data_IF_959747564627
#
_entry.id   IF_959747564627
#
_cell.length_a   1.000
_cell.length_b   1.000
_cell.length_c   1.000
_cell.angle_alpha   90.00
_cell.angle_beta   90.00
_cell.angle_gamma   90.00
#
_symmetry.space_group_name_H-M   'P 1'
#
loop_
_entity.id
_entity.type
_entity.pdbx_description
1 polymer ?
#
# COMPACT_ATOMS: atom_id res chain seq x y z
N UNK A 1 -23.13 -29.72 -2.84
CA UNK A 1 -23.95 -29.21 -1.94
C UNK A 1 -24.67 -30.43 -1.06
N UNK A 2 -24.94 -31.34 -1.44
CA UNK A 2 -25.49 -32.18 -0.25
C UNK A 2 -24.63 -32.84 0.78
N UNK A 3 -23.07 -33.13 0.99
CA UNK A 3 -22.25 -32.83 1.90
C UNK A 3 -22.15 -31.45 2.82
N UNK A 4 -22.58 -30.17 2.13
CA UNK A 4 -22.73 -29.21 2.57
C UNK A 4 -23.66 -28.80 3.63
N UNK A 5 -25.10 -29.53 3.37
CA UNK A 5 -26.23 -29.65 4.01
C UNK A 5 -26.22 -30.50 5.27
N UNK A 6 -25.67 -31.63 4.97
CA UNK A 6 -25.18 -32.41 6.40
C UNK A 6 -24.24 -31.51 7.22
N UNK A 7 -23.04 -30.90 6.86
CA UNK A 7 -21.72 -29.81 7.33
C UNK A 7 -22.92 -29.24 8.04
N UNK A 8 -24.16 -28.48 7.24
CA UNK A 8 -24.83 -27.41 7.88
C UNK A 8 -25.94 -27.95 9.07
N UNK A 9 -26.59 -29.01 8.74
CA UNK A 9 -27.48 -29.94 10.17
C UNK A 9 -26.66 -30.49 11.35
N UNK A 10 -24.93 -30.89 11.29
CA UNK A 10 -24.52 -30.91 11.84
C UNK A 10 -23.44 -29.46 12.88
N UNK A 11 -24.12 -28.42 12.60
CA UNK A 11 -23.77 -26.91 12.75
C UNK A 11 -25.03 -26.68 13.77
N UNK A 12 -25.47 -27.28 13.88
CA UNK A 12 -27.06 -26.93 14.44
C UNK A 12 -26.99 -27.70 15.99
N UNK A 13 -26.37 -28.68 16.45
CA UNK A 13 -26.63 -29.40 17.23
C UNK A 13 -25.18 -29.23 18.53
N UNK A 14 -25.67 -29.27 19.48
CA UNK A 14 -25.28 -29.10 20.82
C UNK A 14 -24.51 -27.63 21.49
N UNK A 15 -25.33 -26.99 22.24
CA UNK A 15 -24.35 -26.07 23.16
C UNK A 15 -24.30 -26.53 24.64
N UNK A 16 -23.29 -27.30 25.06
CA UNK A 16 -23.55 -27.52 26.33
C UNK A 16 -22.72 -26.27 27.31
N UNK A 17 -23.23 -26.30 28.91
CA UNK A 17 -22.93 -25.01 29.58
C UNK A 17 -22.73 -25.52 31.17
N UNK A 18 -20.99 -26.33 31.26
CA UNK A 18 -20.49 -26.61 32.32
C UNK A 18 -20.00 -25.75 33.25
N UNK A 19 -20.69 -26.12 34.67
CA UNK A 19 -19.83 -25.43 35.68
C UNK A 19 -19.08 -26.72 36.24
N UNK A 20 -17.89 -26.43 36.93
CA UNK A 20 -17.06 -27.35 37.68
C UNK A 20 -16.43 -28.80 37.15
N UNK A 21 -15.17 -28.79 37.19
CA UNK A 21 -14.91 -30.07 36.96
C UNK A 21 -14.20 -31.02 37.78
N UNK A 22 -13.73 -32.81 37.21
CA UNK A 22 -12.55 -33.33 37.22
C UNK A 22 -12.07 -34.41 36.79
N UNK A 23 -10.88 -34.51 35.78
CA UNK A 23 -9.92 -35.25 34.80
C UNK A 23 -10.05 -35.07 33.62
N UNK A 24 -9.52 -35.74 32.58
CA UNK A 24 -8.13 -35.76 32.32
C UNK A 24 -7.33 -34.72 31.14
N UNK A 25 -6.54 -33.83 31.07
CA UNK A 25 -5.49 -33.34 30.31
C UNK A 25 -4.51 -32.63 30.45
N UNK A 26 -3.27 -32.62 31.10
CA UNK A 26 -2.47 -31.79 32.02
C UNK A 26 -2.39 -30.57 31.85
N UNK A 27 -1.80 -29.78 30.65
CA UNK A 27 -2.47 -28.39 30.51
C UNK A 27 -3.54 -27.60 30.87
N UNK A 28 -4.62 -28.00 30.11
CA UNK A 28 -6.04 -27.37 30.15
C UNK A 28 -6.62 -27.80 31.66
N UNK A 29 -6.33 -28.47 32.17
CA UNK A 29 -6.78 -29.19 33.91
C UNK A 29 -6.06 -27.76 34.76
N UNK A 30 -4.89 -27.41 34.70
CA UNK A 30 -4.31 -26.81 35.68
C UNK A 30 -5.14 -25.19 35.31
N UNK A 31 -5.41 -25.09 34.41
CA UNK A 31 -5.82 -23.36 33.98
C UNK A 31 -7.44 -23.23 34.49
N UNK A 32 -8.12 -24.15 33.96
CA UNK A 32 -9.87 -24.07 33.69
C UNK A 32 -10.44 -24.60 35.28
N UNK A 33 -9.26 -25.80 35.94
CA UNK A 33 -10.07 -26.18 37.33
C UNK A 33 -9.04 -25.85 38.53
N UNK A 34 -7.77 -25.29 38.24
CA UNK A 34 -7.21 -24.62 39.22
C UNK A 34 -7.51 -23.26 39.40
N UNK A 35 -6.78 -22.49 38.25
CA UNK A 35 -6.72 -20.79 38.67
C UNK A 35 -8.83 -20.57 38.72
N UNK A 36 -9.23 -21.13 37.78
CA UNK A 36 -10.85 -20.41 37.63
C UNK A 36 -11.88 -21.23 38.80
N UNK A 37 -11.65 -21.89 39.78
CA UNK A 37 -12.32 -23.03 40.46
C UNK A 37 -13.32 -22.33 41.10
N UNK A 38 -13.44 -20.76 41.62
CA UNK A 38 -14.00 -19.64 42.31
C UNK A 38 -15.04 -18.95 41.45
N UNK A 39 -14.71 -18.91 39.62
CA UNK A 39 -15.56 -18.40 39.04
C UNK A 39 -16.56 -19.18 38.35
N UNK A 40 -17.31 -18.43 37.45
CA UNK A 40 -18.40 -19.21 36.58
C UNK A 40 -17.59 -19.70 35.74
N UNK A 41 -17.44 -20.81 34.77
CA UNK A 41 -17.00 -20.93 33.62
C UNK A 41 -18.47 -21.25 32.73
N UNK A 42 -18.32 -20.84 31.31
CA UNK A 42 -19.33 -21.81 30.81
C UNK A 42 -18.10 -21.64 29.29
N UNK A 43 -18.91 -23.38 29.15
CA UNK A 43 -17.80 -23.67 28.06
C UNK A 43 -18.74 -24.92 26.79
N UNK A 44 -18.89 -24.40 25.82
CA UNK A 44 -19.65 -24.86 24.41
C UNK A 44 -17.86 -25.90 23.51
N UNK A 45 -18.86 -27.33 23.96
CA UNK A 45 -18.13 -27.97 23.07
C UNK A 45 -18.78 -29.06 22.01
N UNK A 46 -18.16 -29.20 20.86
CA UNK A 46 -18.83 -30.78 20.63
C UNK A 46 -17.75 -32.40 21.07
N UNK A 47 -16.92 -32.07 22.08
CA UNK A 47 -16.37 -33.18 22.65
C UNK A 47 -16.74 -33.33 23.58
N UNK A 48 -17.34 -34.89 23.33
CA UNK A 48 -18.00 -35.64 24.61
C UNK A 48 -17.39 -36.36 25.90
N UNK A 49 -15.90 -36.15 25.58
CA UNK A 49 -14.86 -36.95 26.73
C UNK A 49 -14.76 -36.16 27.65
N UNK A 50 -15.27 -34.70 27.68
CA UNK A 50 -15.51 -33.67 28.35
C UNK A 50 -16.40 -33.82 29.53
N UNK A 51 -18.22 -34.21 29.35
CA UNK A 51 -19.13 -33.85 30.00
C UNK A 51 -19.04 -34.50 31.46
N UNK A 52 -18.60 -36.17 31.65
CA UNK A 52 -18.69 -35.99 32.91
C UNK A 52 -18.42 -35.81 33.68
N UNK A 53 -17.77 -34.74 33.72
CA UNK A 53 -16.82 -33.91 35.15
C UNK A 53 -17.29 -32.69 35.09
N UNK A 54 -18.64 -32.48 34.18
CA UNK A 54 -19.48 -31.17 34.56
C UNK A 54 -20.53 -31.22 36.18
N UNK A 55 -20.88 -30.28 36.48
CA UNK A 55 -21.51 -30.17 37.74
C UNK A 55 -23.24 -29.87 36.63
N UNK A 56 -23.01 -29.50 35.28
CA UNK A 56 -24.56 -29.34 34.41
C UNK A 56 -24.19 -29.29 33.64
N UNK A 57 -25.02 -30.20 32.74
CA UNK A 57 -25.00 -29.94 31.38
C UNK A 57 -26.19 -29.44 30.40
N UNK A 58 -26.15 -28.74 29.78
CA UNK A 58 -27.43 -28.52 28.62
C UNK A 58 -27.28 -29.04 27.55
N UNK A 59 -28.29 -29.46 26.98
CA UNK A 59 -28.38 -29.97 25.33
C UNK A 59 -29.53 -28.89 24.21
N UNK A 60 -28.37 -28.78 23.20
CA UNK A 60 -29.61 -27.39 22.63
C UNK A 60 -29.61 -28.48 21.59
N UNK A 61 -30.91 -28.58 21.06
CA UNK A 61 -31.35 -29.03 19.94
C UNK A 61 -32.67 -28.56 18.97
N UNK A 62 -31.95 -27.65 17.47
CA UNK A 62 -33.03 -26.78 17.18
C UNK A 62 -32.70 -25.56 17.29
N UNK A 63 -32.08 -24.75 18.33
CA UNK A 63 -32.33 -23.64 18.88
C UNK A 63 -32.64 -23.73 20.35
N UNK A 64 -33.26 -25.01 20.80
CA UNK A 64 -33.60 -24.66 22.03
C UNK A 64 -33.41 -25.90 23.04
N UNK A 65 -33.52 -25.58 23.90
CA UNK A 65 -32.76 -26.19 24.74
C UNK A 65 -33.36 -27.74 25.08
N UNK A 66 -33.04 -29.23 25.02
CA UNK A 66 -33.90 -30.27 25.15
C UNK A 66 -34.10 -30.97 26.66
N UNK A 67 -32.57 -31.17 27.52
CA UNK A 67 -32.17 -31.51 28.36
C UNK A 67 -31.30 -30.90 29.31
N UNK A 68 -30.91 -30.74 30.16
CA UNK A 68 -30.75 -30.06 31.31
C UNK A 68 -30.10 -30.91 32.94
N UNK A 69 -28.79 -31.42 33.43
CA UNK A 69 -28.82 -31.70 34.51
C UNK A 69 -27.30 -32.39 34.28
N UNK A 70 -27.58 -33.53 35.37
CA UNK A 70 -25.89 -34.29 35.63
C UNK A 70 -25.58 -34.82 34.84
N UNK A 71 -24.46 -35.52 34.43
CA UNK A 71 -23.96 -36.62 33.29
C UNK A 71 -25.22 -37.78 33.78
N UNK A 72 -25.07 -38.46 34.53
CA UNK A 72 -25.52 -39.60 35.03
C UNK A 72 -27.23 -39.54 35.16
N UNK A 73 -28.15 -38.31 35.09
CA UNK A 73 -29.13 -37.95 34.98
C UNK A 73 -29.60 -37.64 33.77
N UNK A 74 -29.10 -36.95 32.79
CA UNK A 74 -29.08 -37.16 31.38
C UNK A 74 -28.87 -38.11 30.32
N UNK A 75 -28.04 -39.10 30.91
CA UNK A 75 -27.91 -40.32 30.30
C UNK A 75 -28.95 -41.43 30.56
N UNK A 76 -29.91 -41.72 31.64
CA UNK A 76 -30.88 -42.12 31.48
C UNK A 76 -31.65 -41.64 31.35
N UNK A 77 -32.11 -40.28 31.24
CA UNK A 77 -33.26 -39.73 30.34
C UNK A 77 -33.37 -39.29 29.40
N UNK A 78 -32.79 -39.54 28.71
CA UNK A 78 -32.68 -38.70 27.25
C UNK A 78 -32.24 -40.00 26.06
N UNK A 79 -32.67 -39.79 25.08
CA UNK A 79 -33.11 -40.38 23.27
C UNK A 79 -31.93 -39.34 23.03
N UNK A 80 -31.84 -38.23 22.87
CA UNK A 80 -30.82 -37.55 21.77
C UNK A 80 -29.82 -37.20 22.43
N UNK A 81 -29.59 -37.01 23.90
CA UNK A 81 -27.91 -37.13 24.28
C UNK A 81 -27.35 -38.70 23.68
N UNK A 82 -28.20 -39.74 23.62
CA UNK A 82 -27.35 -40.99 24.04
C UNK A 82 -27.07 -41.05 22.34
N UNK A 83 -27.87 -40.75 21.27
CA UNK A 83 -27.26 -40.95 20.09
C UNK A 83 -26.12 -40.00 19.62
N UNK A 84 -26.00 -38.74 20.67
CA UNK A 84 -24.76 -38.29 20.40
C UNK A 84 -23.66 -38.76 20.79
N UNK A 85 -23.39 -39.29 22.08
CA UNK A 85 -22.29 -40.38 22.71
C UNK A 85 -22.32 -41.23 22.29
N UNK A 86 -23.14 -42.33 21.51
CA UNK A 86 -22.99 -43.15 20.89
C UNK A 86 -22.43 -42.87 19.41
N UNK A 87 -22.78 -41.78 18.58
CA UNK A 87 -22.41 -41.51 16.85
C UNK A 87 -20.55 -41.11 17.83
N UNK A 88 -20.37 -40.30 18.65
CA UNK A 88 -18.89 -40.11 18.99
C UNK A 88 -17.73 -41.25 19.71
N UNK A 89 -18.64 -42.10 20.31
CA UNK A 89 -17.74 -43.68 20.25
C UNK A 89 -17.70 -44.27 19.46
N UNK A 90 -18.67 -44.68 18.56
CA UNK A 90 -18.50 -45.13 17.31
C UNK A 90 -17.18 -44.40 16.32
N UNK A 91 -17.78 -42.57 16.42
CA UNK A 91 -16.63 -42.34 15.53
C UNK A 91 -15.28 -42.60 15.97
N UNK A 92 -14.76 -42.29 17.45
CA UNK A 92 -13.63 -42.83 17.82
C UNK A 92 -13.06 -44.40 18.11
N UNK A 93 -14.14 -45.03 17.71
CA UNK A 93 -13.62 -46.89 17.45
C UNK A 93 -13.24 -46.81 15.95
N UNK A 94 -13.66 -46.21 15.25
CA UNK A 94 -13.64 -45.89 13.38
C UNK A 94 -12.21 -45.34 13.48
N UNK A 95 -11.52 -44.52 14.06
CA UNK A 95 -10.51 -43.23 14.15
C UNK A 95 -9.30 -44.40 14.32
N UNK A 96 -9.53 -45.41 16.13
CA UNK A 96 -8.54 -46.67 16.31
C UNK A 96 -8.66 -47.45 15.44
N UNK A 97 -9.19 -47.83 14.51
CA UNK A 97 -9.49 -49.18 13.53
C UNK A 97 -8.40 -48.91 12.64
N UNK A 98 -8.38 -47.19 12.45
CA UNK A 98 -7.95 -46.71 10.97
C UNK A 98 -5.91 -47.16 11.28
N UNK A 99 -6.17 -46.06 12.67
CA UNK A 99 -4.50 -46.64 13.01
C UNK A 99 -4.30 -47.93 13.26
N UNK A 100 -4.67 -49.53 13.44
CA UNK A 100 -4.49 -50.88 13.76
C UNK A 100 -3.95 -50.94 12.33
N UNK A 101 -4.64 -50.62 11.04
CA UNK A 101 -4.28 -51.15 9.63
C UNK A 101 -2.84 -50.94 8.88
N UNK A 102 -2.33 -49.97 9.79
CA UNK A 102 -0.67 -49.54 9.58
C UNK A 102 0.53 -50.44 9.35
N UNK A 103 0.26 -51.69 10.19
CA UNK A 103 1.34 -52.48 10.49
C UNK A 103 0.78 -53.68 10.41
N UNK A 104 0.50 -54.16 8.98
CA UNK A 104 0.84 -55.54 8.57
C UNK A 104 0.33 -55.81 7.29
N UNK A 105 1.44 -55.54 6.47
CA UNK A 105 1.56 -56.02 5.41
C UNK A 105 3.18 -55.77 4.39
N UNK A 106 4.18 -56.36 4.71
CA UNK A 106 5.76 -57.04 3.75
C UNK A 106 6.56 -57.51 4.10
N UNK A 107 6.54 -59.12 4.21
CA UNK A 107 7.37 -59.70 4.80
C UNK A 107 8.17 -60.32 3.21
N UNK A 108 8.85 -60.73 2.63
CA UNK A 108 9.24 -61.89 1.66
C UNK A 108 9.20 -61.30 -0.26
N UNK A 109 10.67 -61.20 -0.61
CA UNK A 109 11.82 -62.08 -0.33
C UNK A 109 13.29 -61.57 -1.18
N UNK A 110 14.25 -61.50 -0.44
CA UNK A 110 15.59 -61.46 -0.95
C UNK A 110 16.35 -60.78 -2.36
N UNK A 111 17.52 -59.94 -2.07
CA UNK A 111 18.97 -60.76 -2.72
C UNK A 111 19.79 -59.85 -2.15
N UNK A 112 20.75 -60.50 -1.40
CA UNK A 112 22.33 -59.55 -1.72
C UNK A 112 23.04 -58.80 -0.49
N UNK A 113 23.64 -59.89 0.11
CA UNK A 113 25.23 -59.63 0.16
C UNK A 113 25.86 -57.84 0.95
N UNK A 114 25.90 -57.98 2.26
CA UNK A 114 27.11 -57.58 2.99
C UNK A 114 28.11 -56.74 2.60
N UNK A 115 28.23 -55.47 3.46
CA UNK A 115 29.00 -55.22 4.26
C UNK A 115 29.49 -53.86 4.83
N UNK A 116 29.51 -54.27 6.07
CA UNK A 116 29.79 -52.65 7.17
C UNK A 116 30.62 -52.08 6.86
N UNK A 117 30.62 -50.31 6.98
CA UNK A 117 31.68 -49.93 8.08
C UNK A 117 31.44 -48.31 8.33
N UNK A 118 31.20 -47.98 9.59
CA UNK A 118 30.90 -46.99 10.61
C UNK A 118 31.83 -45.14 9.89
N UNK A 119 31.38 -44.48 10.14
CA UNK A 119 31.82 -43.25 10.39
C UNK A 119 30.92 -42.13 10.47
N UNK A 120 30.53 -41.36 12.04
CA UNK A 120 31.73 -40.46 12.65
C UNK A 120 30.92 -38.75 11.99
N UNK A 121 29.56 -38.42 12.56
CA UNK A 121 29.75 -37.05 12.47
C UNK A 121 30.69 -36.07 13.35
N UNK A 122 31.29 -35.35 12.20
CA UNK A 122 32.35 -34.86 12.48
C UNK A 122 32.25 -33.03 12.98
N UNK A 123 31.94 -32.94 14.39
CA UNK A 123 31.79 -31.47 14.84
C UNK A 123 33.05 -30.52 14.11
N UNK A 124 32.93 -29.75 13.78
CA UNK A 124 34.29 -28.85 13.29
C UNK A 124 33.79 -27.44 13.83
N UNK A 125 34.65 -27.19 15.45
CA UNK A 125 34.78 -25.95 15.63
C UNK A 125 36.25 -25.41 15.30
N UNK A 126 36.38 -23.48 14.72
CA UNK A 126 37.45 -23.67 14.51
C UNK A 126 37.73 -21.89 15.01
N UNK A 127 37.92 -21.57 15.82
CA UNK A 127 38.02 -20.20 16.44
C UNK A 127 39.23 -19.48 15.33
N UNK A 128 39.29 -18.13 14.80
CA UNK A 128 40.31 -17.00 15.18
C UNK A 128 39.24 -16.29 14.74
N UNK A 129 38.96 -14.73 15.38
CA UNK A 129 39.94 -13.34 16.03
C UNK A 129 40.30 -12.56 14.76
N UNK A 130 39.47 -11.77 14.39
CA UNK A 130 39.25 -10.50 15.69
C UNK A 130 38.83 -9.36 14.87
N UNK A 131 37.65 -8.53 15.35
CA UNK A 131 37.65 -7.12 15.50
C UNK A 131 37.13 -6.38 14.48
N UNK A 132 35.17 -5.66 15.04
CA UNK A 132 34.93 -4.62 14.27
C UNK A 132 33.52 -4.29 14.98
N UNK A 133 33.68 -3.42 15.80
CA UNK A 133 32.51 -3.00 16.64
C UNK A 133 30.55 -3.76 16.92
N UNK A 134 30.67 -4.23 17.95
CA UNK A 134 29.47 -4.24 18.37
C UNK A 134 28.66 -2.97 18.82
N UNK A 135 28.26 -2.58 18.18
CA UNK A 135 26.64 -1.70 18.33
C UNK A 135 25.46 -2.23 17.03
N UNK A 136 24.20 -2.06 17.33
CA UNK A 136 23.36 -2.53 16.21
C UNK A 136 22.45 -4.01 15.43
N UNK A 137 22.98 -5.23 16.69
CA UNK A 137 21.89 -5.95 16.31
C UNK A 137 21.41 -6.38 17.44
N UNK A 138 20.64 -6.11 18.34
CA UNK A 138 19.52 -6.47 18.64
C UNK A 138 17.94 -6.73 17.57
N UNK A 139 18.33 -7.59 16.93
CA UNK A 139 17.11 -7.78 16.22
C UNK A 139 16.23 -9.12 16.90
N UNK A 140 15.34 -8.14 17.16
CA UNK A 140 14.01 -8.95 18.22
C UNK A 140 13.66 -10.60 17.98
N UNK A 141 13.98 -11.30 19.05
CA UNK A 141 14.11 -12.21 18.74
C UNK A 141 12.35 -13.27 18.35
N UNK A 142 12.37 -13.99 17.13
CA UNK A 142 11.21 -14.66 17.13
C UNK A 142 10.37 -13.57 16.23
N UNK A 143 10.10 -12.24 15.31
CA UNK A 143 9.58 -11.84 14.71
C UNK A 143 9.53 -12.69 13.08
N UNK A 144 8.49 -13.09 13.22
CA UNK A 144 8.19 -13.62 11.98
C UNK A 144 7.89 -12.73 10.38
N UNK A 145 7.30 -11.78 11.45
CA UNK A 145 6.76 -10.03 9.96
C UNK A 145 8.18 -9.48 10.09
N UNK A 146 8.63 -9.33 8.68
CA UNK A 146 9.50 -8.95 8.30
C UNK A 146 9.00 -7.02 8.87
N UNK A 147 9.60 -5.99 9.38
CA UNK A 147 9.39 -4.74 9.18
C UNK A 147 10.07 -4.51 7.91
N UNK A 148 9.30 -3.61 7.57
CA UNK A 148 9.67 -3.01 6.17
C UNK A 148 10.75 -2.45 5.61
N UNK A 149 11.75 -3.17 5.22
CA UNK A 149 13.36 -2.36 5.13
C UNK A 149 13.38 -1.33 4.08
N UNK A 150 14.28 -0.43 4.93
CA UNK A 150 14.17 1.18 4.36
C UNK A 150 15.17 1.27 3.10
N UNK A 151 14.79 1.19 1.48
CA UNK A 151 15.63 2.04 0.89
C UNK A 151 15.96 3.42 1.08
N UNK A 152 17.13 3.85 1.61
CA UNK A 152 17.76 5.04 2.20
C UNK A 152 18.31 5.71 0.84
N UNK A 153 17.48 7.13 0.06
CA UNK A 153 18.35 7.56 -0.76
C UNK A 153 17.61 8.58 -1.63
N UNK A 154 18.15 8.59 -2.76
CA UNK A 154 17.54 8.92 -3.85
C UNK A 154 16.77 7.87 -4.79
N UNK A 155 15.66 8.07 -5.46
CA UNK A 155 15.03 7.00 -6.18
C UNK A 155 15.73 7.52 -7.63
N UNK A 156 16.40 6.15 -8.13
CA UNK A 156 17.45 6.15 -9.43
C UNK A 156 16.76 6.81 -10.42
N UNK A 157 17.32 6.99 -11.69
CA UNK A 157 16.86 7.39 -13.02
C UNK A 157 16.16 6.13 -13.90
N UNK A 158 17.13 4.85 -13.18
CA UNK A 158 16.41 3.35 -13.58
C UNK A 158 15.07 3.51 -13.44
N UNK A 159 14.58 4.01 -12.38
CA UNK A 159 13.00 3.90 -12.11
C UNK A 159 11.87 4.38 -13.07
N UNK A 160 12.41 5.67 -13.01
CA UNK A 160 11.66 6.86 -14.03
C UNK A 160 12.08 6.28 -15.86
N UNK A 161 12.97 5.80 -15.77
CA UNK A 161 13.19 5.16 -17.29
C UNK A 161 12.38 3.48 -17.67
N UNK A 162 12.23 2.86 -17.08
CA UNK A 162 11.28 1.84 -16.81
C UNK A 162 10.17 1.66 -16.76
N UNK A 163 9.60 2.91 -15.77
CA UNK A 163 8.58 3.35 -16.33
C UNK A 163 7.76 3.94 -17.66
N UNK A 164 8.99 4.58 -17.95
CA UNK A 164 8.42 5.27 -19.75
C UNK A 164 8.78 4.69 -20.45
N UNK A 165 9.74 3.51 -20.93
CA UNK A 165 9.64 2.29 -22.00
C UNK A 165 8.82 1.08 -21.60
N UNK A 166 8.09 0.83 -20.80
CA UNK A 166 7.53 -0.17 -20.15
C UNK A 166 6.29 0.17 -21.17
N UNK A 167 5.76 0.71 -21.60
CA UNK A 167 4.57 1.14 -22.48
C UNK A 167 5.19 0.57 -24.23
N UNK A 168 4.53 0.11 -24.99
CA UNK A 168 5.18 -0.16 -26.04
C UNK A 168 6.38 -0.06 -26.88
N UNK A 169 7.47 -0.12 -25.57
CA UNK A 169 9.10 -0.02 -25.66
C UNK A 169 9.28 1.20 -25.78
N UNK A 170 8.47 2.39 -25.00
CA UNK A 170 9.13 3.86 -25.62
C UNK A 170 8.85 4.35 -26.82
N UNK A 171 8.06 3.75 -27.53
CA UNK A 171 7.72 4.16 -29.04
C UNK A 171 6.95 5.75 -29.05
N UNK A 172 6.08 5.56 -28.26
CA UNK A 172 4.94 6.59 -28.31
C UNK A 172 5.54 7.74 -27.37
N UNK A 173 6.75 7.72 -26.17
CA UNK A 173 7.14 8.76 -25.65
C UNK A 173 7.54 9.70 -27.12
N UNK A 174 8.51 10.20 -28.12
CA UNK A 174 9.09 10.79 -28.86
C UNK A 174 8.03 11.31 -29.59
N UNK A 175 6.65 10.39 -30.21
CA UNK A 175 5.76 11.03 -30.71
C UNK A 175 4.74 12.29 -29.16
N UNK A 176 4.67 11.70 -28.10
CA UNK A 176 4.04 12.50 -27.03
C UNK A 176 4.93 13.74 -26.83
N UNK A 177 6.30 14.06 -26.86
CA UNK A 177 6.58 14.81 -26.99
C UNK A 177 6.91 15.84 -27.97
N UNK A 178 6.61 15.66 -29.41
CA UNK A 178 6.84 16.42 -30.21
C UNK A 178 5.87 17.06 -30.21
N UNK A 179 4.42 16.30 -29.92
CA UNK A 179 3.28 16.88 -29.68
C UNK A 179 3.01 18.14 -28.56
N UNK A 180 3.57 17.57 -27.73
CA UNK A 180 3.76 18.73 -26.99
C UNK A 180 4.48 20.15 -27.07
N UNK A 181 5.78 19.92 -27.96
CA UNK A 181 6.26 20.74 -28.41
C UNK A 181 5.94 21.69 -29.22
N UNK A 182 5.06 20.94 -30.46
CA UNK A 182 3.90 21.23 -31.66
C UNK A 182 3.20 22.34 -30.77
N UNK A 183 2.41 21.62 -29.80
CA UNK A 183 1.68 22.65 -29.11
C UNK A 183 2.04 24.20 -28.60
N UNK A 184 3.43 23.54 -27.73
CA UNK A 184 3.86 24.84 -27.13
C UNK A 184 4.06 26.09 -28.29
N UNK A 185 4.89 25.76 -29.55
CA UNK A 185 5.01 26.57 -30.17
C UNK A 185 4.13 27.47 -30.86
N UNK A 186 2.78 26.21 -30.73
CA UNK A 186 1.59 27.05 -31.81
C UNK A 186 0.95 27.88 -30.46
N UNK A 187 1.26 27.80 -29.21
CA UNK A 187 0.47 28.58 -28.29
C UNK A 187 1.21 30.31 -28.41
N UNK A 188 2.90 29.97 -28.53
CA UNK A 188 3.64 30.90 -28.18
C UNK A 188 3.61 31.57 -29.90
N UNK A 189 3.49 30.60 -30.35
CA UNK A 189 3.10 31.80 -31.75
C UNK A 189 1.61 32.59 -32.18
N UNK A 190 0.61 32.06 -31.50
CA UNK A 190 -0.47 32.64 -31.49
C UNK A 190 -0.18 34.00 -30.49
N UNK A 191 0.51 33.68 -29.31
CA UNK A 191 0.35 35.29 -28.49
C UNK A 191 1.36 36.53 -28.70
N UNK A 192 2.62 36.10 -30.07
CA UNK A 192 3.63 36.38 -30.52
C UNK A 192 2.67 37.22 -31.50
N UNK A 193 1.69 36.76 -32.45
CA UNK A 193 0.81 36.51 -33.76
C UNK A 193 0.26 38.19 -33.18
N UNK A 194 -0.53 38.13 -31.89
CA UNK A 194 -1.50 38.98 -31.00
C UNK A 194 -0.25 39.89 -30.72
N UNK A 195 0.17 39.91 -30.32
CA UNK A 195 1.19 41.42 -29.93
C UNK A 195 1.89 41.78 -31.46
N UNK A 196 2.22 41.06 -32.12
CA UNK A 196 2.61 42.20 -33.56
C UNK A 196 1.52 42.52 -34.66
N UNK A 197 0.49 41.87 -34.59
CA UNK A 197 -1.02 42.05 -35.24
C UNK A 197 -1.70 43.45 -34.81
N UNK A 198 -1.54 43.70 -32.88
CA UNK A 198 -1.89 44.98 -32.42
C UNK A 198 -1.11 46.34 -32.10
N UNK A 199 -2.21 47.12 -32.75
CA UNK A 199 -1.04 48.62 -32.92
C UNK A 199 -0.95 48.90 -31.62
N UNK A 200 -0.02 49.57 -30.96
CA UNK A 200 0.68 49.84 -29.84
C UNK A 200 -0.06 51.38 -29.18
N UNK A 201 -0.43 52.02 -30.10
CA UNK A 201 -1.25 53.57 -30.35
C UNK A 201 -2.42 53.70 -31.18
N UNK A 202 -3.34 54.47 -30.86
CA UNK A 202 -4.23 55.10 -31.80
C UNK A 202 -3.77 55.58 -33.31
N UNK A 203 -2.27 55.92 -33.34
CA UNK A 203 -2.08 56.45 -34.01
C UNK A 203 -1.39 56.07 -35.50
N UNK A 204 -1.17 54.84 -35.08
CA UNK A 204 -0.19 53.97 -36.00
C UNK A 204 -1.39 52.97 -37.18
N UNK A 205 -1.16 53.19 -38.48
CA UNK A 205 -2.14 52.36 -39.20
C UNK A 205 -1.89 50.65 -38.79
N UNK A 206 -3.12 49.73 -38.74
CA UNK A 206 -3.16 48.72 -38.55
C UNK A 206 -1.93 48.05 -39.36
N UNK A 207 -1.42 46.90 -39.10
CA UNK A 207 -0.23 46.22 -39.91
C UNK A 207 -1.27 45.25 -40.64
N UNK A 208 -2.42 44.83 -40.41
CA UNK A 208 -3.25 43.85 -40.96
C UNK A 208 -4.47 44.05 -40.61
N UNK A 209 -5.32 43.66 -41.89
CA UNK A 209 -6.70 44.26 -41.83
C UNK A 209 -7.38 43.28 -39.92
N UNK A 210 -8.36 43.49 -39.30
CA UNK A 210 -9.14 42.75 -38.55
C UNK A 210 -9.44 41.37 -38.68
N UNK A 211 -10.13 41.57 -39.87
CA UNK A 211 -10.53 39.87 -40.59
C UNK A 211 -9.27 39.28 -40.60
N UNK A 212 -8.36 39.57 -41.32
CA UNK A 212 -7.13 38.48 -40.90
C UNK A 212 -6.36 37.88 -39.71
N UNK A 213 -6.42 39.06 -38.82
CA UNK A 213 -6.05 38.95 -37.26
C UNK A 213 -6.66 37.43 -36.57
N UNK A 214 -8.31 37.64 -36.75
CA UNK A 214 -8.96 36.89 -36.56
C UNK A 214 -8.68 35.40 -37.05
N UNK A 215 -8.41 35.48 -37.91
CA UNK A 215 -8.76 34.04 -38.90
C UNK A 215 -7.31 33.19 -38.89
N UNK A 216 -6.07 34.23 -38.45
CA UNK A 216 -5.22 33.77 -38.46
C UNK A 216 -5.14 33.04 -36.64
N UNK A 217 -5.75 33.95 -35.96
CA UNK A 217 -5.85 34.09 -34.05
C UNK A 217 -6.65 31.97 -34.33
N UNK A 218 -7.49 32.32 -34.89
CA UNK A 218 -8.84 30.88 -34.85
C UNK A 218 -8.01 30.04 -35.37
N UNK A 219 -7.49 29.67 -36.48
CA UNK A 219 -6.63 28.71 -37.15
C UNK A 219 -5.38 28.24 -36.21
N UNK A 220 -4.72 28.91 -35.33
CA UNK A 220 -3.81 28.48 -34.71
C UNK A 220 -4.34 28.04 -33.45
N UNK A 221 -5.37 28.95 -33.00
CA UNK A 221 -5.98 27.78 -31.85
C UNK A 221 -6.36 26.43 -32.13
N UNK A 222 -7.47 26.68 -33.12
CA UNK A 222 -7.68 25.13 -33.89
C UNK A 222 -6.76 24.52 -34.12
N UNK A 223 -5.46 24.77 -34.41
CA UNK A 223 -4.24 23.41 -34.59
C UNK A 223 -4.00 23.37 -33.27
N UNK A 224 -3.90 24.29 -31.69
CA UNK A 224 -2.80 24.15 -30.74
C UNK A 224 -3.93 22.90 -30.17
N UNK A 225 -5.51 23.32 -29.93
CA UNK A 225 -6.38 22.54 -29.55
C UNK A 225 -6.24 20.87 -30.34
N UNK A 226 -6.61 20.99 -31.49
CA UNK A 226 -5.90 19.19 -31.81
C UNK A 226 -4.64 18.69 -31.10
N UNK A 227 -3.53 19.58 -31.00
CA UNK A 227 -2.15 19.07 -30.65
C UNK A 227 -2.70 18.78 -29.42
N UNK A 228 -3.05 19.65 -28.73
CA UNK A 228 -3.42 18.60 -27.06
C UNK A 228 -4.58 17.74 -27.21
N UNK A 229 -5.76 17.58 -27.95
CA UNK A 229 -6.34 16.31 -28.06
C UNK A 229 -5.40 14.89 -28.02
N UNK A 230 -4.59 15.21 -29.54
CA UNK A 230 -3.73 14.04 -29.87
C UNK A 230 -2.75 13.95 -28.56
N UNK A 231 -2.14 14.68 -27.72
CA UNK A 231 -1.60 14.46 -27.15
C UNK A 231 -2.16 13.76 -25.72
N UNK A 232 -3.75 14.39 -25.12
CA UNK A 232 -3.91 14.13 -24.04
C UNK A 232 -4.52 12.40 -24.31
N UNK A 233 -4.82 12.09 -25.86
CA UNK A 233 -5.13 11.18 -25.92
C UNK A 233 -3.90 9.77 -26.16
N UNK A 234 -2.87 10.11 -26.92
CA UNK A 234 -1.34 9.21 -26.79
C UNK A 234 -0.84 9.09 -25.42
N UNK A 235 -1.15 9.94 -24.61
CA UNK A 235 -0.71 9.53 -22.82
C UNK A 235 -1.08 9.11 -22.50
N UNK A 236 -2.58 9.18 -22.22
CA UNK A 236 -3.90 8.01 -21.81
C UNK A 236 -3.76 6.97 -22.15
N UNK A 237 -3.86 6.50 -23.58
CA UNK A 237 -3.54 4.93 -23.85
C UNK A 237 -1.75 4.43 -23.13
N UNK A 238 -1.06 5.46 -23.18
CA UNK A 238 0.55 5.15 -22.57
C UNK A 238 0.10 5.29 -20.98
N UNK A 239 -0.60 6.20 -20.22
CA UNK A 239 -0.79 5.25 -19.05
C UNK A 239 -1.37 4.38 -18.85
N UNK A 240 -2.69 4.02 -19.28
CA UNK A 240 -3.43 3.19 -18.72
C UNK A 240 -2.61 1.19 -19.60
N UNK A 241 -1.84 1.71 -20.46
CA UNK A 241 -0.68 0.25 -21.16
C UNK A 241 0.02 0.40 -19.94
N UNK A 242 1.08 1.02 -19.38
CA UNK A 242 2.05 0.69 -18.46
C UNK A 242 1.04 0.18 -17.28
N UNK A 243 0.06 1.00 -16.99
CA UNK A 243 -0.33 0.66 -15.21
C UNK A 243 -0.82 -0.81 -15.74
N UNK A 244 -1.29 -1.52 -16.38
CA UNK A 244 -2.26 -2.54 -16.69
C UNK A 244 -0.76 -3.63 -16.55
N UNK A 245 -0.18 -3.40 -17.10
CA UNK A 245 1.25 -4.27 -17.48
C UNK A 245 1.96 -4.54 -16.01
N UNK A 246 1.96 -3.22 -15.57
CA UNK A 246 2.73 -3.34 -13.74
C UNK A 246 0.97 -4.00 -13.25
N UNK A 247 0.32 -4.26 -13.22
CA UNK A 247 -0.81 -4.77 -12.03
C UNK A 247 -0.32 -6.30 -12.90
N UNK A 248 -0.91 -6.75 -14.18
CA UNK A 248 -0.52 -8.15 -14.77
C UNK A 248 0.67 -8.85 -14.00
N UNK A 249 1.93 -7.85 -13.90
CA UNK A 249 3.00 -8.49 -13.62
C UNK A 249 3.14 -8.76 -11.95
N UNK A 250 3.04 -7.67 -11.42
CA UNK A 250 2.55 -7.63 -9.66
C UNK A 250 1.41 -9.04 -9.69
N UNK A 251 0.35 -9.30 -10.01
CA UNK A 251 -0.34 -10.31 -9.66
C UNK A 251 0.27 -11.56 -10.41
N UNK A 252 1.00 -11.69 -11.34
CA UNK A 252 1.54 -12.79 -11.54
C UNK A 252 2.85 -13.68 -10.60
N UNK A 253 3.00 -12.73 -10.08
CA UNK A 253 4.77 -12.61 -9.33
C UNK A 253 3.94 -13.15 -7.88
N UNK A 254 3.01 -12.69 -7.34
CA UNK A 254 2.45 -12.77 -5.89
C UNK A 254 1.34 -13.74 -6.26
N UNK A 255 1.15 -14.45 -7.08
CA UNK A 255 0.26 -16.30 -7.64
C UNK A 255 2.03 -17.09 -7.34
N UNK A 256 2.71 -16.85 -7.57
CA UNK A 256 4.01 -17.52 -7.81
C UNK A 256 4.77 -17.69 -6.80
N UNK A 257 4.54 -16.52 -5.49
CA UNK A 257 5.18 -16.51 -4.45
C UNK A 257 5.34 -17.75 -3.90
N UNK A 258 6.45 -18.14 -2.80
CA UNK A 258 6.16 -19.41 -1.81
C UNK A 258 5.57 -19.13 -0.43
N UNK A 259 4.96 -19.88 0.17
CA UNK A 259 4.54 -19.98 1.61
C UNK A 259 5.03 -18.92 2.45
N UNK A 260 5.94 -18.84 2.53
CA UNK A 260 7.13 -18.38 3.48
C UNK A 260 6.79 -16.79 2.77
N UNK A 261 7.06 -16.96 2.60
CA UNK A 261 6.56 -14.89 1.53
C UNK A 261 5.25 -14.40 2.43
N UNK A 262 4.32 -14.99 2.14
CA UNK A 262 2.78 -14.55 2.65
C UNK A 262 3.05 -14.51 4.29
N UNK A 263 3.97 -15.59 4.83
CA UNK A 263 3.85 -15.68 6.57
C UNK A 263 4.66 -14.66 6.79
N UNK A 264 5.41 -13.71 6.12
CA UNK A 264 6.68 -12.93 6.35
C UNK A 264 5.81 -11.48 5.84
N UNK A 265 5.22 -11.37 5.05
CA UNK A 265 4.85 -9.99 4.71
C UNK A 265 2.83 -10.05 5.27
N UNK A 266 2.64 -9.27 6.18
CA UNK A 266 1.51 -8.89 6.14
C UNK A 266 0.50 -9.00 5.10
N UNK A 267 -0.85 -9.52 5.22
CA UNK A 267 -1.54 -9.63 3.94
C UNK A 267 -2.29 -7.75 3.87
N UNK A 268 -2.26 -6.50 4.91
CA UNK A 268 -2.37 -5.63 4.32
C UNK A 268 -1.49 -4.93 4.44
N UNK A 269 -0.10 -5.30 3.96
CA UNK A 269 0.82 -4.60 2.88
C UNK A 269 0.79 -4.97 1.51
N UNK A 270 0.35 -6.54 0.96
CA UNK A 270 -0.23 -6.90 -0.20
C UNK A 270 -1.15 -5.80 -0.74
N UNK A 271 -2.03 -6.00 0.27
CA UNK A 271 -3.75 -5.11 -0.17
C UNK A 271 -3.27 -3.70 -0.28
N UNK A 272 -2.23 -3.32 0.06
CA UNK A 272 -2.17 -1.76 -0.18
C UNK A 272 -1.20 -1.56 -1.29
N UNK A 273 -0.51 -2.61 -1.68
CA UNK A 273 0.22 -2.50 -2.84
C UNK A 273 -0.76 -2.77 -3.98
N UNK A 274 -1.04 -3.84 -3.87
CA UNK A 274 -2.40 -3.85 -5.24
C UNK A 274 -3.34 -3.04 -5.23
N UNK A 275 -4.47 -2.24 -3.91
CA UNK A 275 -4.85 -0.97 -4.05
C UNK A 275 -3.95 0.28 -4.25
N UNK A 276 -3.63 0.42 -3.30
CA UNK A 276 -3.39 2.55 -3.21
C UNK A 276 -1.97 2.76 -3.87
N UNK A 277 -1.30 2.03 -4.05
CA UNK A 277 -0.07 2.45 -4.88
C UNK A 277 -0.86 1.89 -6.02
N UNK A 278 -0.94 0.72 -6.77
CA UNK A 278 -1.69 0.43 -7.83
C UNK A 278 -2.65 1.73 -8.78
N UNK A 279 -3.63 2.70 -7.77
CA UNK A 279 -4.44 3.32 -7.78
C UNK A 279 -3.90 4.38 -8.09
N UNK A 280 -2.48 5.16 -7.16
CA UNK A 280 -1.60 6.04 -7.82
C UNK A 280 -1.02 5.87 -9.34
N UNK A 281 -0.65 4.99 -9.64
CA UNK A 281 -0.20 4.70 -11.12
C UNK A 281 -1.09 5.00 -12.13
N UNK A 282 -2.42 4.19 -11.43
CA UNK A 282 -3.35 4.25 -12.73
C UNK A 282 -4.01 5.53 -12.76
N UNK A 283 -4.00 6.67 -11.93
CA UNK A 283 -5.05 7.55 -11.99
C UNK A 283 -3.89 8.88 -11.84
N UNK A 284 -2.30 9.43 -11.11
CA UNK A 284 -1.64 10.35 -10.57
C UNK A 284 -0.93 10.28 -11.38
N UNK A 285 0.15 8.82 -11.54
CA UNK A 285 1.47 8.76 -12.59
C UNK A 285 1.56 9.82 -13.71
N UNK A 286 0.54 9.19 -14.46
CA UNK A 286 0.05 9.65 -15.85
C UNK A 286 0.34 11.09 -15.75
N UNK A 287 -0.79 11.68 -14.78
CA UNK A 287 -0.79 13.23 -14.52
C UNK A 287 0.23 14.02 -14.28
N UNK A 288 1.22 13.48 -13.42
CA UNK A 288 2.33 13.98 -12.94
C UNK A 288 3.48 13.99 -14.06
N UNK A 289 3.37 13.39 -14.44
CA UNK A 289 4.57 12.90 -16.08
C UNK A 289 4.35 14.30 -16.94
N UNK A 290 3.22 14.18 -17.09
CA UNK A 290 2.54 15.23 -18.22
C UNK A 290 2.96 16.47 -17.90
N UNK A 291 2.47 16.70 -16.37
CA UNK A 291 3.05 18.19 -16.30
C UNK A 291 3.85 18.67 -15.66
N UNK A 292 4.96 17.46 -14.83
CA UNK A 292 6.52 17.90 -15.54
C UNK A 292 6.89 18.10 -17.00
N UNK A 293 6.81 17.39 -17.81
CA UNK A 293 6.95 17.83 -18.94
C UNK A 293 6.62 18.84 -20.06
N UNK A 294 5.30 18.98 -19.51
CA UNK A 294 4.56 20.63 -19.81
C UNK A 294 4.87 21.64 -19.63
N UNK A 295 5.42 21.98 -17.93
CA UNK A 295 6.03 22.71 -17.01
C UNK A 295 7.83 22.91 -17.34
N UNK A 296 8.22 21.89 -17.94
CA UNK A 296 9.58 21.97 -18.53
C UNK A 296 9.72 22.58 -20.10
N UNK A 297 8.85 22.33 -20.46
CA UNK A 297 8.76 22.34 -22.38
C UNK A 297 7.90 24.08 -22.33
N UNK A 298 7.42 24.13 -21.28
CA UNK A 298 6.72 25.53 -21.07
C UNK A 298 8.02 26.55 -20.77
N UNK A 299 8.72 26.18 -19.47
CA UNK A 299 9.96 26.87 -19.49
C UNK A 299 10.56 27.34 -20.46
N UNK A 300 11.18 26.51 -20.85
CA UNK A 300 12.37 26.53 -22.16
C UNK A 300 11.42 27.08 -23.09
N UNK A 301 10.43 27.22 -23.56
CA UNK A 301 9.42 28.19 -24.61
C UNK A 301 9.60 29.62 -24.48
N UNK A 302 9.41 29.87 -23.21
CA UNK A 302 9.45 31.04 -22.37
C UNK A 302 10.69 31.87 -22.43
N UNK A 303 11.53 30.97 -22.12
CA UNK A 303 12.74 31.23 -22.07
C UNK A 303 13.91 31.93 -23.56
N UNK A 304 13.25 31.35 -24.07
CA UNK A 304 13.30 31.12 -25.74
C UNK A 304 12.58 32.39 -26.18
N UNK A 305 11.18 32.74 -25.98
CA UNK A 305 10.82 33.99 -26.56
C UNK A 305 11.49 35.54 -26.13
N UNK A 306 12.20 34.92 -24.03
CA UNK A 306 12.38 36.46 -24.00
C UNK A 306 13.97 36.41 -23.99
N UNK A 307 14.50 35.46 -24.63
CA UNK A 307 15.82 35.78 -24.98
C UNK A 307 15.95 36.61 -26.63
N UNK A 308 14.70 36.48 -27.31
CA UNK A 308 14.55 37.55 -28.68
C UNK A 308 14.37 39.03 -28.00
N UNK A 309 13.02 39.33 -27.22
CA UNK A 309 12.62 40.31 -26.89
C UNK A 309 13.37 41.72 -26.20
N UNK A 310 13.97 40.84 -24.79
CA UNK A 310 14.46 41.18 -23.61
C UNK A 310 15.85 40.61 -23.03
N UNK A 311 16.89 39.91 -23.98
CA UNK A 311 17.94 39.66 -23.91
C UNK A 311 18.70 40.11 -22.18
N UNK A 312 18.80 40.89 -21.89
CA UNK A 312 19.07 41.66 -20.55
C UNK A 312 18.61 41.24 -19.62
N UNK A 313 16.98 40.79 -19.73
CA UNK A 313 16.80 40.18 -18.82
C UNK A 313 17.01 38.98 -17.82
N UNK A 314 17.68 38.63 -18.55
CA UNK A 314 18.54 37.39 -18.25
C UNK A 314 19.87 37.12 -16.84
N UNK A 315 20.17 38.23 -17.01
CA UNK A 315 20.86 38.47 -15.80
C UNK A 315 20.35 38.20 -14.90
N UNK A 316 18.40 39.16 -14.25
CA UNK A 316 17.75 38.78 -13.10
C UNK A 316 17.52 37.25 -13.22
N UNK A 317 17.44 36.35 -14.56
CA UNK A 317 17.26 34.96 -14.51
C UNK A 317 18.85 33.93 -13.59
N UNK A 318 19.56 34.51 -14.06
CA UNK A 318 20.88 33.69 -13.01
C UNK A 318 20.25 33.49 -11.79
N UNK A 319 20.34 34.69 -10.82
CA UNK A 319 20.33 34.70 -9.45
C UNK A 319 19.48 34.25 -8.99
N UNK A 320 18.13 34.27 -10.15
CA UNK A 320 16.30 33.43 -9.54
C UNK A 320 16.48 32.05 -9.75
N UNK A 321 17.31 31.36 -10.27
CA UNK A 321 17.38 29.55 -10.88
C UNK A 321 18.58 29.66 -9.74
N UNK A 322 19.71 30.07 -8.85
CA UNK A 322 20.45 29.78 -7.88
C UNK A 322 19.62 29.98 -6.76
N UNK A 323 19.03 30.84 -6.57
CA UNK A 323 17.78 30.67 -5.12
C UNK A 323 17.01 29.35 -5.24
N UNK A 324 16.58 29.16 -6.81
CA UNK A 324 14.76 27.96 -6.65
C UNK A 324 15.87 26.69 -6.75
N UNK A 325 17.37 26.72 -6.96
CA UNK A 325 17.95 25.32 -6.96
C UNK A 325 18.59 25.17 -5.41
N UNK A 326 18.66 26.01 -4.74
CA UNK A 326 19.22 26.41 -3.75
C UNK A 326 17.83 25.75 -2.24
N UNK A 327 17.03 26.11 -2.79
CA UNK A 327 15.18 25.93 -2.07
C UNK A 327 14.68 24.46 -2.70
N UNK A 328 15.18 24.23 -4.00
CA UNK A 328 14.68 22.57 -4.26
C UNK A 328 15.60 21.49 -3.43
N UNK A 329 16.80 22.02 -3.81
CA UNK A 329 18.12 21.12 -2.83
C UNK A 329 17.69 20.94 -1.13
N UNK A 330 16.79 22.22 -0.33
CA UNK A 330 16.80 22.00 0.74
C UNK A 330 14.97 20.87 1.02
N UNK A 331 14.30 21.42 0.31
CA UNK A 331 12.78 20.87 0.47
C UNK A 331 12.75 19.77 0.17
N UNK A 332 13.53 19.15 -0.83
CA UNK A 332 13.38 17.46 -1.51
C UNK A 332 13.70 16.81 -0.45
N UNK A 333 14.99 16.57 0.32
CA UNK A 333 15.17 15.91 1.14
C UNK A 333 13.78 15.83 2.45
N UNK A 334 13.79 17.01 3.02
CA UNK A 334 12.76 17.15 3.85
C UNK A 334 11.50 16.41 3.94
N UNK A 335 10.72 17.04 2.56
CA UNK A 335 9.28 16.56 2.00
C UNK A 335 9.63 14.98 1.86
N UNK A 336 10.77 14.39 1.26
CA UNK A 336 10.63 12.79 1.23
C UNK A 336 10.62 12.34 2.97
N UNK A 337 11.67 12.74 3.40
CA UNK A 337 11.56 12.14 4.88
C UNK A 337 10.43 12.09 5.12
N UNK A 338 9.55 12.69 5.61
CA UNK A 338 8.17 13.45 5.96
C UNK A 338 6.99 12.56 4.95
N UNK A 339 7.19 12.75 3.79
CA UNK A 339 6.27 11.97 3.03
C UNK A 339 6.77 10.30 3.36
N UNK A 340 7.63 9.83 3.72
CA UNK A 340 7.87 8.51 4.39
C UNK A 340 7.19 8.32 5.58
N UNK A 341 7.46 9.19 6.69
CA UNK A 341 7.08 9.13 7.91
C UNK A 341 5.25 9.83 8.30
N UNK A 342 4.69 9.72 6.62
CA UNK A 342 2.96 9.49 6.83
C UNK A 342 2.74 8.08 6.32
N UNK A 343 3.76 7.30 5.32
CA UNK A 343 3.26 6.16 4.87
C UNK A 343 3.51 5.44 5.75
N UNK A 344 4.55 5.44 6.77
CA UNK A 344 4.91 4.10 7.61
C UNK A 344 3.82 4.83 9.08
N UNK A 345 3.33 5.95 9.88
CA UNK A 345 2.92 5.81 10.52
C UNK A 345 1.07 5.60 10.18
N UNK A 346 0.90 5.67 8.89
CA UNK A 346 -0.74 5.19 8.15
C UNK A 346 -1.15 3.34 8.50
N UNK A 347 -0.07 2.79 8.58
CA UNK A 347 0.18 1.81 8.69
C UNK A 347 -0.61 0.65 9.44
N UNK A 348 0.12 1.32 10.98
CA UNK A 348 -0.71 0.97 12.44
C UNK A 348 -2.30 1.17 12.19
N UNK A 349 -2.58 2.56 12.05
CA UNK A 349 -3.90 2.49 12.38
C UNK A 349 -4.71 1.56 11.34
N UNK A 350 -4.75 1.34 10.27
CA UNK A 350 -5.27 0.32 9.56
C UNK A 350 -5.67 -1.21 10.12
N UNK A 351 -3.82 -1.45 10.51
CA UNK A 351 -3.79 -2.81 11.32
C UNK A 351 -4.63 -2.81 12.87
N UNK A 352 -4.43 -1.63 13.57
CA UNK A 352 -5.09 -1.65 14.82
C UNK A 352 -6.88 -1.40 14.04
N UNK A 353 -7.26 -1.03 12.96
CA UNK A 353 -8.81 -1.31 12.91
C UNK A 353 -9.02 -2.29 12.58
N UNK A 354 -8.47 -3.28 11.91
CA UNK A 354 -8.43 -4.79 11.12
C UNK A 354 -8.94 -5.51 12.12
N UNK A 355 -8.04 -5.21 13.14
CA UNK A 355 -7.72 -5.93 14.16
C UNK A 355 -9.33 -6.32 15.32
N UNK A 356 -9.60 -5.11 15.55
CA UNK A 356 -10.47 -4.44 16.19
C UNK A 356 -11.82 -4.87 15.60
N UNK A 357 -12.34 -4.60 14.54
CA UNK A 357 -13.43 -5.35 13.44
C UNK A 357 -13.44 -6.46 13.43
N UNK A 358 -12.19 -7.47 13.63
CA UNK A 358 -12.30 -8.72 13.94
C UNK A 358 -12.31 -9.55 14.92
N UNK A 359 -12.04 -8.34 16.02
CA UNK A 359 -11.88 -8.56 17.81
C UNK A 359 -13.23 -8.72 18.00
N UNK A 360 -14.03 -7.38 17.20
CA UNK A 360 -15.75 -6.91 18.11
C UNK A 360 -16.31 -7.36 18.92
N UNK A 361 -16.69 -8.38 19.19
CA UNK A 361 -17.40 -9.23 20.28
C UNK A 361 -16.55 -9.99 21.32
N UNK A 362 -15.37 -9.52 21.20
CA UNK A 362 -14.25 -10.28 22.20
C UNK A 362 -14.05 -8.81 23.07
N UNK A 363 -13.82 -8.21 22.46
CA UNK A 363 -13.80 -6.71 23.14
C UNK A 363 -15.06 -5.91 23.78
N UNK A 364 -15.54 -6.44 23.51
CA UNK A 364 -17.22 -5.87 23.85
C UNK A 364 -17.71 -6.72 25.09
N UNK A 365 -17.19 -8.10 24.73
CA UNK A 365 -17.35 -9.07 26.31
C UNK A 365 -16.73 -8.66 27.37
N UNK A 366 -15.21 -8.41 27.21
CA UNK A 366 -14.27 -7.99 28.41
C UNK A 366 -14.47 -6.38 28.68
N UNK A 367 -15.97 -5.57 28.07
CA UNK A 367 -15.07 -3.88 28.20
C UNK A 367 -14.27 -3.52 28.50
N UNK A 368 -13.48 -3.65 27.54
CA UNK A 368 -11.99 -2.78 27.16
C UNK A 368 -12.09 -1.75 25.89
N UNK A 369 -13.16 -1.07 25.14
CA UNK A 369 -13.70 -0.27 24.21
C UNK A 369 -12.27 0.69 24.69
N UNK A 370 -12.82 1.27 26.35
CA UNK A 370 -12.08 2.66 26.34
C UNK A 370 -10.47 2.53 25.76
N UNK A 371 -9.53 1.50 26.04
CA UNK A 371 -8.38 1.04 26.00
C UNK A 371 -8.26 0.89 24.52
N UNK A 372 -8.97 0.48 23.66
CA UNK A 372 -9.01 0.04 22.38
C UNK A 372 -9.51 1.81 21.62
N UNK A 373 -10.28 2.70 22.09
CA UNK A 373 -10.16 4.19 21.71
C UNK A 373 -9.41 4.94 22.02
N UNK A 374 -8.69 5.00 23.03
CA UNK A 374 -7.41 5.32 23.70
C UNK A 374 -6.22 5.06 22.52
N UNK A 375 -6.13 3.98 22.17
CA UNK A 375 -4.95 3.72 21.47
C UNK A 375 -5.52 4.11 20.27
N UNK A 376 -6.60 4.09 19.58
CA UNK A 376 -6.53 4.44 18.34
C UNK A 376 -6.58 6.11 17.94
N UNK A 377 -6.81 6.75 19.01
CA UNK A 377 -6.51 7.94 19.49
C UNK A 377 -5.30 8.58 18.90
N UNK A 378 -4.62 8.15 19.83
CA UNK A 378 -2.68 7.82 19.51
C UNK A 378 -2.50 7.69 18.21
N UNK A 379 -3.08 6.72 17.76
CA UNK A 379 -2.01 6.11 16.51
C UNK A 379 -2.40 7.21 15.33
N UNK A 380 -3.66 7.79 15.79
CA UNK A 380 -4.20 8.74 14.68
C UNK A 380 -3.40 10.06 14.76
N UNK A 381 -3.34 10.44 16.15
CA UNK A 381 -2.29 11.85 16.30
C UNK A 381 -1.09 11.56 15.89
N UNK A 382 -0.55 10.27 16.30
CA UNK A 382 0.57 9.96 15.22
C UNK A 382 0.98 10.02 13.81
N UNK A 383 -0.09 9.94 12.83
CA UNK A 383 -0.46 10.15 11.90
C UNK A 383 -0.49 11.11 11.71
N UNK A 384 -1.31 12.02 11.85
CA UNK A 384 -1.63 13.70 11.89
C UNK A 384 -0.66 14.84 12.04
N UNK A 385 0.25 14.11 12.71
CA UNK A 385 1.59 15.27 12.79
C UNK A 385 2.02 15.34 12.17
N UNK A 386 2.47 14.05 11.04
CA UNK A 386 3.29 14.17 10.18
C UNK A 386 2.87 14.84 8.73
N UNK A 387 1.64 14.55 8.62
CA UNK A 387 0.40 14.80 7.67
C UNK A 387 0.53 16.67 7.91
N UNK A 388 0.40 16.79 8.92
CA UNK A 388 0.37 18.74 8.98
C UNK A 388 1.74 18.72 8.80
N UNK A 389 2.96 19.14 9.07
CA UNK A 389 4.29 18.97 8.94
C UNK A 389 4.29 19.18 7.54
N UNK A 390 3.93 18.18 6.51
CA UNK A 390 4.31 18.16 5.00
C UNK A 390 3.33 18.87 4.42
N UNK A 391 2.18 19.50 4.47
CA UNK A 391 1.43 20.31 4.61
C UNK A 391 2.28 21.71 5.16
N UNK A 392 2.52 22.02 5.88
CA UNK A 392 3.49 23.34 6.43
C UNK A 392 5.03 23.49 5.38
N UNK A 393 5.57 22.29 5.14
CA UNK A 393 6.45 22.06 4.55
C UNK A 393 6.24 23.24 3.04
N UNK A 394 5.24 22.18 2.53
CA UNK A 394 4.44 23.08 1.22
C UNK A 394 4.44 24.12 0.97
N UNK A 395 3.64 24.59 1.93
CA UNK A 395 3.34 26.17 1.91
C UNK A 395 4.43 27.25 2.40
N UNK A 396 5.46 26.69 2.88
CA UNK A 396 6.60 26.96 3.65
C UNK A 396 7.70 27.63 1.64
N UNK A 397 7.73 26.62 0.82
CA UNK A 397 8.13 26.30 -0.08
C UNK A 397 7.33 27.64 -1.06
N UNK A 398 6.01 27.14 -1.15
CA UNK A 398 5.02 27.87 -2.01
C UNK A 398 5.28 29.51 -1.73
N UNK A 399 4.57 30.33 -0.20
CA UNK A 399 5.56 31.28 0.48
C UNK A 399 6.85 31.86 -0.20
N UNK A 400 7.91 30.80 -0.55
CA UNK A 400 8.95 31.54 -0.73
C UNK A 400 9.19 31.43 -1.94
N UNK A 401 8.84 30.41 -3.15
CA UNK A 401 8.73 31.33 -4.18
C UNK A 401 7.85 32.41 -4.77
N UNK A 402 6.43 32.22 -4.12
CA UNK A 402 5.54 33.33 -4.70
C UNK A 402 6.42 34.99 -4.30
N UNK A 403 7.28 35.01 -3.02
CA UNK A 403 7.74 36.02 -2.62
C UNK A 403 9.24 36.21 -3.57
N UNK A 404 9.76 34.90 -3.89
CA UNK A 404 11.11 35.32 -4.72
C UNK A 404 10.25 35.81 -6.21
N UNK A 405 9.06 35.34 -6.65
CA UNK A 405 8.79 35.76 -8.20
C UNK A 405 8.26 37.29 -8.16
N UNK A 406 7.46 37.81 -7.21
CA UNK A 406 7.39 38.85 -6.64
C UNK A 406 8.71 39.97 -6.77
N UNK A 407 9.38 39.59 -6.49
CA UNK A 407 10.79 40.01 -6.07
C UNK A 407 11.28 40.02 -7.75
N UNK A 408 11.78 38.96 -8.28
CA UNK A 408 12.16 38.61 -9.84
C UNK A 408 11.60 40.11 -11.01
N UNK A 409 10.18 40.16 -10.40
CA UNK A 409 9.21 40.93 -11.15
C UNK A 409 9.48 42.11 -11.31
N UNK A 410 9.51 42.84 -9.84
CA UNK A 410 10.10 44.18 -9.77
C UNK A 410 11.32 44.77 -10.43
N UNK A 411 12.19 43.45 -10.06
CA UNK A 411 13.56 43.94 -10.51
C UNK A 411 13.70 43.90 -12.03
N UNK A 412 12.90 43.01 -12.84
CA UNK A 412 12.81 42.66 -14.03
C UNK A 412 11.74 44.33 -15.18
N UNK A 413 11.19 44.59 -14.42
CA UNK A 413 10.20 45.76 -14.57
C UNK A 413 11.34 47.16 -14.19
N UNK A 414 11.86 47.48 -13.32
CA UNK A 414 12.87 48.60 -13.25
C UNK A 414 14.04 48.68 -14.08
N UNK A 415 14.52 47.06 -14.28
CA UNK A 415 15.97 47.37 -15.24
C UNK A 415 14.84 47.14 -16.85
N UNK A 416 13.80 46.95 -16.93
CA UNK A 416 13.23 47.38 -18.29
C UNK A 416 12.63 48.99 -18.42
N UNK A 417 12.32 49.36 -17.73
CA UNK A 417 12.46 50.63 -17.39
C UNK A 417 13.42 51.57 -17.69
N UNK A 418 14.44 51.02 -16.72
CA UNK A 418 15.74 51.78 -16.79
C UNK A 418 16.84 51.69 -17.78
N UNK A 419 16.66 50.75 -18.59
CA UNK A 419 17.49 50.80 -20.41
C UNK A 419 17.26 52.31 -21.18
N UNK A 420 18.19 52.80 -21.39
CA UNK A 420 17.77 53.92 -22.42
C UNK A 420 16.89 53.63 -23.62
N UNK A 421 16.39 54.92 -24.27
CA UNK A 421 15.43 54.33 -25.30
C UNK A 421 16.23 54.44 -26.40
N UNK A 422 16.36 53.11 -27.16
CA UNK A 422 17.60 52.78 -28.11
C UNK A 422 18.24 51.62 -28.12
N UNK A 423 18.06 51.03 -27.29
CA UNK A 423 18.75 49.47 -27.18
C UNK A 423 17.85 48.42 -27.56
N UNK A 424 16.44 48.86 -27.56
CA UNK A 424 15.30 48.12 -28.09
C UNK A 424 14.59 48.28 -29.38
N UNK A 425 14.82 47.93 -30.30
CA UNK A 425 14.58 48.78 -31.40
C UNK A 425 12.63 48.06 -31.23
N UNK A 426 12.01 48.43 -31.49
CA UNK A 426 10.02 48.26 -31.61
C UNK A 426 10.25 47.26 -32.38
#
# INVERSE_FOLDING_TARGET
>A
MQKEREGKKMKEMVTFFLFGWHKRKKKKKECLLGLLRSKTVVYVTHQVEFLPAADLILVMKDGRITQAGKYSDILNSGTDFMELVGAHEKALSALDSTEAVSVSESTSEEAGNMASTNGVVQKQEDKDLQNGTADDIVGSKGQIIQEEEREKGKVGLSVYWKYITMAYGGALVPIILLAQVLFQTLQIGSNYWMAWATPISQDVKPAVSSSTLIIVYVSLAIGSSFCILVRSMLLGTAGYKTASQLFSKMHYCIFRAPMSFFDATPSGRIISRASTDQSTVDLRMQYLVASFAFSMIQLLGIIAVMSQVAWQVFIVFIPVIATCIWYQQYYIPSARELSRLVGVCKAPVIQHFAETLSGASTIRSFDEESRFRDKNMKLADANSRPRFNIAGAMEWLCFRLDVLSAIAFVFSLVFLVSIPEGVIDP
#
